data_IF_483636912642
#
_entry.id   IF_483636912642
#
_cell.length_a   1.000
_cell.length_b   1.000
_cell.length_c   1.000
_cell.angle_alpha   90.00
_cell.angle_beta   90.00
_cell.angle_gamma   90.00
#
_symmetry.space_group_name_H-M   'P 1'
#
loop_
_entity.id
_entity.type
_entity.pdbx_description
1 polymer ?
#
# COMPACT_ATOMS: atom_id res chain seq x y z
N UNK A 1 10.28 45.67 -45.19
CA UNK A 1 11.05 44.93 -46.25
C UNK A 1 10.22 43.92 -46.07
N UNK A 2 9.74 43.71 -46.68
CA UNK A 2 9.58 42.75 -48.34
C UNK A 2 9.84 41.30 -48.05
N UNK A 3 9.61 40.31 -48.23
CA UNK A 3 8.04 39.58 -49.49
C UNK A 3 8.11 38.46 -48.59
N UNK A 4 6.53 37.78 -49.58
CA UNK A 4 5.81 37.36 -49.93
C UNK A 4 6.19 36.73 -51.19
N UNK A 5 4.96 35.71 -51.01
CA UNK A 5 4.60 35.22 -52.24
C UNK A 5 4.17 33.43 -51.66
N UNK A 6 2.83 33.29 -51.82
CA UNK A 6 1.37 32.99 -52.76
C UNK A 6 1.63 31.89 -53.98
N UNK A 7 1.04 31.26 -53.51
CA UNK A 7 -0.24 30.44 -54.59
C UNK A 7 0.88 29.51 -55.59
N UNK A 8 -0.25 28.30 -55.73
CA UNK A 8 -0.93 28.26 -56.55
C UNK A 8 -1.82 26.78 -56.76
N UNK A 9 -2.99 26.55 -56.47
CA UNK A 9 -3.99 25.95 -56.84
C UNK A 9 -3.76 24.64 -57.91
N UNK A 10 -4.28 24.10 -58.68
CA UNK A 10 -5.13 23.22 -59.62
C UNK A 10 -5.95 21.91 -59.16
N UNK A 11 -7.21 22.11 -59.79
CA UNK A 11 -8.33 21.62 -59.83
C UNK A 11 -7.89 20.49 -60.98
N UNK A 12 -8.86 19.41 -60.69
CA UNK A 12 -9.01 18.69 -62.11
C UNK A 12 -10.32 17.76 -62.04
N UNK A 13 -11.34 17.36 -62.23
CA UNK A 13 -12.08 16.91 -62.26
C UNK A 13 -12.02 15.32 -63.30
N UNK A 14 -13.03 14.29 -62.88
CA UNK A 14 -12.99 13.13 -63.66
C UNK A 14 -13.83 12.04 -63.42
N UNK A 15 -14.90 11.95 -63.75
CA UNK A 15 -15.70 10.59 -63.22
C UNK A 15 -16.09 9.61 -64.63
N UNK A 16 -15.98 8.83 -64.18
CA UNK A 16 -17.23 7.10 -64.88
C UNK A 16 -17.10 6.45 -64.23
N UNK A 17 -18.18 5.89 -63.80
CA UNK A 17 -18.80 3.97 -63.30
C UNK A 17 -18.27 3.36 -64.70
N UNK A 18 -18.15 2.35 -63.95
CA UNK A 18 -18.74 1.01 -64.70
C UNK A 18 -18.94 -0.24 -63.32
N UNK A 19 -20.00 -0.86 -62.75
CA UNK A 19 -20.26 -1.84 -62.78
C UNK A 19 -19.93 -3.23 -63.13
N UNK A 20 -19.66 -4.13 -62.29
CA UNK A 20 -19.34 -5.51 -62.36
C UNK A 20 -19.46 -6.25 -61.42
N UNK A 21 -20.50 -7.08 -61.19
CA UNK A 21 -21.07 -7.68 -60.24
C UNK A 21 -20.35 -9.12 -60.41
N UNK A 22 -19.22 -9.64 -59.43
CA UNK A 22 -18.51 -10.80 -59.11
C UNK A 22 -19.08 -11.20 -58.04
N UNK A 23 -20.16 -12.68 -57.96
CA UNK A 23 -20.44 -13.45 -56.87
C UNK A 23 -19.32 -14.26 -56.52
N UNK A 24 -18.76 -13.69 -55.42
CA UNK A 24 -17.93 -14.45 -54.80
C UNK A 24 -18.50 -15.67 -53.26
N UNK A 25 -18.79 -16.86 -53.62
CA UNK A 25 -18.65 -17.69 -52.69
C UNK A 25 -17.58 -17.59 -51.46
N UNK A 26 -18.31 -16.99 -50.14
CA UNK A 26 -17.28 -16.93 -48.87
C UNK A 26 -17.42 -18.05 -48.02
N UNK A 27 -16.64 -19.35 -48.48
CA UNK A 27 -16.24 -20.44 -47.89
C UNK A 27 -15.44 -19.30 -46.63
N UNK A 28 -16.40 -19.47 -45.49
CA UNK A 28 -15.73 -19.42 -43.72
C UNK A 28 -14.71 -20.34 -43.31
N UNK A 29 -13.84 -19.61 -43.63
CA UNK A 29 -12.20 -19.91 -42.73
C UNK A 29 -12.90 -19.03 -41.09
N UNK A 30 -13.10 -20.16 -40.18
CA UNK A 30 -13.21 -19.67 -38.72
C UNK A 30 -12.00 -19.13 -38.68
N UNK A 31 -11.82 -17.70 -38.40
CA UNK A 31 -10.29 -17.55 -37.93
C UNK A 31 -10.82 -17.00 -36.69
N UNK A 32 -10.40 -18.45 -35.04
CA UNK A 32 -10.02 -18.14 -34.17
C UNK A 32 -8.99 -18.07 -33.83
N UNK A 33 -9.08 -16.20 -33.79
CA UNK A 33 -8.32 -15.58 -33.34
C UNK A 33 -8.25 -15.53 -31.79
N UNK A 34 -8.48 -16.69 -30.73
CA UNK A 34 -7.90 -16.48 -29.74
C UNK A 34 -6.78 -17.21 -29.55
N UNK A 35 -5.81 -15.78 -29.42
CA UNK A 35 -4.90 -16.07 -28.45
C UNK A 35 -4.74 -16.56 -27.07
N UNK A 36 -4.40 -18.05 -26.90
CA UNK A 36 -4.76 -18.42 -25.63
C UNK A 36 -3.58 -18.25 -25.52
N UNK A 37 -2.90 -17.37 -24.52
CA UNK A 37 -2.36 -16.79 -23.50
C UNK A 37 -1.92 -18.70 -23.09
N UNK A 38 -0.89 -19.70 -23.45
CA UNK A 38 -0.92 -20.43 -22.66
C UNK A 38 -0.09 -20.32 -21.17
N UNK A 39 -1.37 -20.45 -20.66
CA UNK A 39 -0.79 -20.18 -19.07
C UNK A 39 -0.11 -21.62 -18.67
N UNK A 40 0.48 -21.16 -17.82
CA UNK A 40 1.18 -22.70 -17.00
C UNK A 40 0.00 -23.17 -16.01
N UNK A 41 0.01 -24.52 -16.50
CA UNK A 41 -1.22 -25.52 -15.38
C UNK A 41 -0.31 -25.05 -14.26
N UNK A 42 -1.03 -24.97 -13.21
CA UNK A 42 -0.69 -25.08 -11.56
C UNK A 42 0.03 -26.58 -11.03
N UNK A 43 -0.31 -27.27 -11.52
CA UNK A 43 0.27 -28.60 -11.77
C UNK A 43 1.47 -29.04 -12.70
N UNK A 44 2.05 -28.11 -13.46
CA UNK A 44 3.12 -28.32 -14.36
C UNK A 44 4.18 -27.92 -13.18
N UNK A 45 3.82 -26.30 -12.55
CA UNK A 45 4.50 -25.88 -11.71
C UNK A 45 4.91 -26.58 -10.72
N UNK A 46 4.39 -27.46 -9.84
CA UNK A 46 4.00 -28.41 -8.84
C UNK A 46 4.91 -29.20 -8.84
N UNK A 47 4.95 -29.70 -10.28
CA UNK A 47 5.70 -31.15 -10.86
C UNK A 47 7.38 -30.59 -11.29
N UNK A 48 7.62 -29.27 -10.98
CA UNK A 48 9.34 -29.04 -11.52
C UNK A 48 10.16 -29.70 -10.28
N UNK A 49 10.87 -30.32 -10.82
CA UNK A 49 12.08 -31.01 -9.86
C UNK A 49 12.97 -30.05 -9.03
N UNK A 50 13.86 -30.19 -7.76
CA UNK A 50 14.73 -29.87 -7.28
C UNK A 50 15.77 -29.50 -8.21
N UNK A 51 16.30 -30.51 -9.47
CA UNK A 51 17.57 -30.63 -10.21
C UNK A 51 17.14 -29.50 -11.37
N UNK A 52 15.51 -29.27 -11.77
CA UNK A 52 15.53 -28.17 -12.68
C UNK A 52 15.23 -26.64 -12.07
N UNK A 53 15.14 -26.64 -10.68
CA UNK A 53 15.70 -25.34 -10.21
C UNK A 53 16.88 -24.93 -9.83
N UNK A 54 17.95 -25.33 -9.84
CA UNK A 54 19.17 -25.40 -9.86
C UNK A 54 19.53 -23.80 -10.87
N UNK A 55 20.09 -23.08 -10.21
CA UNK A 55 20.47 -22.08 -11.04
C UNK A 55 19.51 -20.83 -11.30
N UNK A 56 18.15 -20.85 -11.06
CA UNK A 56 17.32 -20.07 -11.69
C UNK A 56 17.72 -18.52 -11.24
N UNK A 57 17.55 -17.81 -12.02
CA UNK A 57 17.28 -15.99 -11.44
C UNK A 57 16.03 -16.02 -12.30
N UNK A 58 15.41 -15.14 -11.10
CA UNK A 58 13.72 -14.74 -10.83
C UNK A 58 14.30 -13.20 -10.30
N UNK A 59 13.71 -11.88 -10.56
CA UNK A 59 13.51 -10.75 -10.68
C UNK A 59 12.25 -10.32 -9.85
N UNK A 60 12.61 -9.31 -8.48
CA UNK A 60 11.62 -8.88 -8.03
C UNK A 60 11.25 -7.43 -7.87
N UNK A 61 10.13 -7.12 -8.17
CA UNK A 61 9.64 -6.04 -8.16
C UNK A 61 9.11 -5.12 -6.15
N UNK A 62 9.81 -4.18 -5.92
CA UNK A 62 9.51 -3.76 -4.46
C UNK A 62 9.30 -2.57 -4.29
N UNK A 63 8.36 -1.52 -3.45
CA UNK A 63 8.28 -0.35 -3.10
C UNK A 63 8.98 -0.14 -1.78
N UNK A 64 9.37 -0.85 -1.09
CA UNK A 64 9.89 -0.18 0.08
C UNK A 64 11.40 0.34 0.14
N UNK A 65 11.82 1.43 -1.20
CA UNK A 65 12.95 1.99 -1.11
C UNK A 65 14.35 1.22 -1.76
N UNK A 66 15.20 1.99 -1.95
CA UNK A 66 16.74 2.06 -2.48
C UNK A 66 17.47 2.18 -1.13
N UNK A 67 17.96 0.74 -0.63
CA UNK A 67 18.89 0.85 0.64
C UNK A 67 20.09 -0.34 0.14
N UNK A 68 20.47 -0.71 -1.08
CA UNK A 68 20.70 -2.03 -1.35
C UNK A 68 21.98 -1.56 -1.33
N UNK A 69 22.98 -0.49 -1.54
CA UNK A 69 24.41 -0.54 -1.15
C UNK A 69 24.86 -0.75 0.20
N UNK A 70 24.00 -0.16 1.19
CA UNK A 70 24.36 -0.26 2.92
C UNK A 70 24.24 -1.93 3.28
N UNK A 71 23.49 -2.29 2.44
CA UNK A 71 23.08 -3.94 2.69
C UNK A 71 24.01 -5.39 1.93
N UNK A 72 24.29 -5.05 1.09
CA UNK A 72 24.98 -5.73 -0.04
C UNK A 72 25.54 -6.74 0.82
N UNK A 73 25.68 -8.10 0.21
CA UNK A 73 25.89 -9.35 0.93
C UNK A 73 25.13 -9.65 2.92
N UNK A 74 24.68 -8.95 2.98
CA UNK A 74 24.64 -8.29 4.74
C UNK A 74 23.37 -9.37 4.73
N UNK A 75 23.36 -10.72 5.32
CA UNK A 75 22.16 -11.66 5.73
C UNK A 75 21.66 -11.62 7.24
N UNK A 76 22.85 -11.00 8.35
CA UNK A 76 22.05 -10.69 9.54
C UNK A 76 21.42 -9.39 10.01
N UNK A 77 19.65 -9.99 9.83
CA UNK A 77 18.44 -9.53 10.48
C UNK A 77 18.55 -8.55 11.57
N UNK A 78 19.53 -8.67 12.33
CA UNK A 78 19.98 -7.94 13.52
C UNK A 78 20.39 -6.26 12.89
N UNK A 79 20.72 -6.55 11.98
CA UNK A 79 21.36 -4.54 11.09
C UNK A 79 20.19 -4.38 10.50
N UNK A 80 18.67 -4.96 10.71
CA UNK A 80 17.62 -4.88 9.71
C UNK A 80 17.10 -3.36 10.95
N UNK A 81 16.66 -1.85 10.08
CA UNK A 81 15.84 -1.13 11.10
C UNK A 81 14.70 -0.33 10.39
N UNK A 82 14.69 -0.86 9.18
CA UNK A 82 13.77 -0.30 8.14
C UNK A 82 13.12 -1.10 7.36
N UNK A 83 12.03 -1.03 6.37
CA UNK A 83 11.21 -2.20 5.42
C UNK A 83 12.60 -2.71 4.64
N UNK A 84 13.36 -1.31 3.74
CA UNK A 84 13.97 -1.48 2.84
C UNK A 84 15.74 -2.70 3.21
N UNK A 85 15.15 -2.26 4.63
CA UNK A 85 16.77 -2.85 5.02
C UNK A 85 16.44 -4.30 5.43
N UNK A 86 15.38 -4.55 5.83
CA UNK A 86 14.79 -5.77 6.45
C UNK A 86 14.59 -6.70 5.13
N UNK A 87 13.95 -6.17 4.25
CA UNK A 87 13.72 -7.03 2.68
C UNK A 87 14.68 -6.96 1.72
N UNK A 88 15.54 -6.21 1.93
CA UNK A 88 17.27 -6.28 1.25
C UNK A 88 18.09 -7.99 2.17
N UNK A 89 17.78 -7.79 3.56
CA UNK A 89 18.69 -8.65 4.06
C UNK A 89 18.25 -10.02 4.04
N UNK A 90 16.55 -10.29 4.03
CA UNK A 90 16.16 -11.21 3.73
C UNK A 90 16.36 -11.99 2.48
N UNK A 91 16.25 -11.08 1.49
CA UNK A 91 16.48 -11.56 -0.16
C UNK A 91 17.88 -11.77 -0.50
N UNK A 92 19.37 -11.17 0.46
CA UNK A 92 20.20 -11.88 0.46
C UNK A 92 20.08 -13.38 1.05
N UNK A 93 19.65 -13.38 2.28
CA UNK A 93 19.73 -14.76 3.27
C UNK A 93 19.18 -15.88 2.40
N UNK A 94 18.19 -15.13 1.63
CA UNK A 94 16.99 -16.31 0.51
C UNK A 94 18.38 -17.24 -0.56
N UNK A 95 19.13 -15.80 -1.17
CA UNK A 95 20.25 -15.79 -2.25
C UNK A 95 21.67 -16.59 -1.93
N UNK A 96 21.54 -16.86 -0.34
CA UNK A 96 22.74 -17.26 0.30
C UNK A 96 22.47 -19.17 0.55
N UNK A 97 21.34 -19.37 1.21
CA UNK A 97 21.23 -20.32 1.62
C UNK A 97 20.03 -21.00 0.95
N UNK A 98 19.46 -20.79 -0.08
CA UNK A 98 18.33 -21.74 -0.69
C UNK A 98 19.26 -23.36 -0.76
N UNK A 99 18.74 -23.92 -1.46
CA UNK A 99 19.76 -25.30 -1.64
C UNK A 99 19.58 -25.72 -3.31
N UNK A 100 18.95 -24.87 -3.98
CA UNK A 100 18.48 -24.72 -5.20
C UNK A 100 19.82 -23.89 -5.96
N UNK A 101 20.53 -23.00 -5.25
CA UNK A 101 21.19 -21.48 -5.66
C UNK A 101 20.02 -20.67 -7.17
N UNK A 102 19.21 -20.79 -6.45
CA UNK A 102 18.34 -19.89 -7.20
C UNK A 102 18.74 -18.20 -6.59
N UNK A 103 18.22 -17.22 -7.47
CA UNK A 103 18.55 -15.97 -7.56
C UNK A 103 17.73 -15.31 -7.87
N UNK A 104 17.34 -14.38 -6.55
CA UNK A 104 16.37 -13.28 -6.47
C UNK A 104 17.29 -11.70 -7.01
N UNK A 105 16.73 -11.04 -8.01
CA UNK A 105 17.19 -10.22 -8.43
C UNK A 105 16.09 -8.65 -8.44
N UNK A 106 16.62 -7.60 -7.71
CA UNK A 106 15.58 -6.76 -7.91
C UNK A 106 15.81 -5.93 -8.84
N UNK A 107 14.46 -5.74 -9.43
CA UNK A 107 14.28 -4.41 -10.56
C UNK A 107 14.33 -3.20 -10.30
N UNK A 108 15.46 -2.05 -10.53
CA UNK A 108 15.34 -1.17 -10.52
C UNK A 108 14.30 -0.32 -9.85
N UNK A 109 14.06 1.13 -9.26
CA UNK A 109 13.02 1.91 -8.92
C UNK A 109 12.17 1.78 -8.01
N UNK A 110 12.12 2.07 -7.17
CA UNK A 110 11.02 1.49 -5.33
C UNK A 110 10.92 2.19 -4.73
N UNK A 111 10.70 3.45 -5.44
CA UNK A 111 9.86 4.96 -4.78
C UNK A 111 8.52 4.13 -4.58
N UNK A 112 8.12 4.43 -3.47
CA UNK A 112 6.38 4.28 -2.93
C UNK A 112 5.66 4.96 -3.74
N UNK A 113 5.84 5.90 -3.98
CA UNK A 113 4.63 6.87 -4.71
C UNK A 113 4.63 6.65 -6.89
N UNK A 114 5.65 5.98 -6.74
CA UNK A 114 5.75 5.44 -8.50
C UNK A 114 5.50 3.96 -8.39
N UNK A 115 5.33 3.22 -7.49
CA UNK A 115 5.45 2.04 -7.58
C UNK A 115 4.51 1.37 -8.99
N UNK A 116 3.37 1.84 -8.18
CA UNK A 116 2.17 0.80 -9.32
C UNK A 116 2.16 1.77 -10.50
N UNK A 117 2.66 2.50 -11.08
CA UNK A 117 2.79 3.21 -11.95
C UNK A 117 4.13 2.31 -13.08
N UNK A 118 5.18 2.37 -12.28
CA UNK A 118 5.87 1.68 -12.75
C UNK A 118 5.78 0.26 -13.01
N UNK A 119 5.03 -0.66 -12.24
CA UNK A 119 4.78 -1.79 -11.82
C UNK A 119 3.91 -2.37 -13.24
N UNK A 120 2.34 -1.30 -13.20
CA UNK A 120 1.38 -1.71 -14.56
C UNK A 120 2.58 -1.37 -15.97
N UNK A 121 3.15 -0.44 -15.36
CA UNK A 121 3.81 -0.66 -17.10
C UNK A 121 4.91 -1.76 -17.79
N UNK A 122 5.18 -2.43 -16.56
CA UNK A 122 6.28 -3.22 -16.33
C UNK A 122 5.09 -4.75 -17.07
N UNK A 123 4.28 -4.86 -16.20
CA UNK A 123 3.17 -5.62 -16.43
C UNK A 123 2.22 -5.36 -18.28
N UNK A 124 2.93 -4.11 -18.23
CA UNK A 124 2.22 -3.74 -20.19
C UNK A 124 3.36 -4.13 -20.99
N UNK A 125 4.73 -4.70 -20.63
CA UNK A 125 5.71 -4.81 -21.15
C UNK A 125 6.32 -6.49 -21.25
N UNK A 126 7.09 -7.07 -21.85
CA UNK A 126 7.71 -8.05 -22.05
C UNK A 126 8.54 -8.27 -20.76
N UNK A 127 8.96 -7.30 -19.61
CA UNK A 127 9.76 -7.69 -18.75
C UNK A 127 9.21 -7.58 -17.26
N UNK A 128 8.32 -8.13 -17.03
CA UNK A 128 7.17 -8.48 -16.49
C UNK A 128 8.34 -8.75 -15.07
N UNK A 129 7.79 -8.64 -13.54
CA UNK A 129 8.77 -9.30 -12.69
C UNK A 129 8.20 -10.45 -12.22
N UNK A 130 8.87 -11.59 -11.53
CA UNK A 130 8.43 -12.90 -11.68
C UNK A 130 7.91 -12.81 -10.14
N UNK A 131 8.25 -11.76 -9.49
CA UNK A 131 7.41 -11.83 -7.84
C UNK A 131 7.19 -10.12 -7.35
N UNK A 132 6.26 -10.02 -7.30
CA UNK A 132 5.79 -8.41 -7.09
C UNK A 132 5.05 -8.21 -5.74
N UNK A 133 5.14 -7.53 -4.82
CA UNK A 133 5.01 -7.04 -3.62
C UNK A 133 3.32 -6.17 -3.70
N UNK A 134 2.48 -6.35 -3.28
CA UNK A 134 1.54 -5.42 -2.99
C UNK A 134 0.62 -5.21 -1.95
N UNK A 135 -0.20 -4.26 -1.79
CA UNK A 135 -1.13 -4.11 -0.76
C UNK A 135 -2.25 -5.23 -1.08
N UNK A 136 -2.77 -5.50 -0.26
CA UNK A 136 -3.92 -6.52 -0.05
C UNK A 136 -5.08 -5.59 -0.50
N UNK A 137 -5.69 -4.58 -0.28
CA UNK A 137 -6.31 -4.17 -1.06
C UNK A 137 -6.41 -3.52 -2.70
N UNK A 138 -5.49 -4.33 -3.37
CA UNK A 138 -5.35 -3.65 -4.84
C UNK A 138 -5.32 -4.91 -5.08
N UNK A 139 -5.16 -6.31 -4.59
CA UNK A 139 -5.19 -7.77 -5.37
C UNK A 139 -6.59 -7.75 -5.68
N UNK A 140 -8.19 -7.40 -5.36
CA UNK A 140 -8.54 -8.18 -6.28
C UNK A 140 -8.58 -7.44 -7.71
N UNK A 141 -8.29 -5.93 -7.83
CA UNK A 141 -8.11 -5.31 -9.60
C UNK A 141 -7.26 -6.26 -10.25
N UNK A 142 -6.12 -6.79 -9.81
CA UNK A 142 -5.34 -7.54 -10.59
C UNK A 142 -5.61 -9.17 -10.55
N UNK A 143 -6.22 -9.64 -9.82
CA UNK A 143 -6.43 -11.04 -9.96
C UNK A 143 -8.06 -10.84 -11.01
N UNK A 144 -8.76 -10.13 -10.83
CA UNK A 144 -10.18 -9.94 -11.42
C UNK A 144 -9.70 -9.49 -13.57
N UNK A 145 -8.51 -9.36 -13.65
CA UNK A 145 -7.95 -8.74 -14.41
C UNK A 145 -6.76 -10.23 -15.27
N UNK A 146 -6.53 -10.82 -14.55
CA UNK A 146 -5.75 -11.93 -14.75
C UNK A 146 -4.12 -12.12 -15.03
N UNK A 147 -3.75 -11.14 -14.42
CA UNK A 147 -2.89 -10.30 -14.28
C UNK A 147 -1.83 -11.25 -13.32
N UNK A 148 -2.11 -12.39 -12.28
CA UNK A 148 -1.83 -12.63 -11.39
C UNK A 148 -1.48 -13.90 -11.20
N UNK A 149 -1.08 -15.04 -10.79
CA UNK A 149 -0.96 -16.32 -11.01
C UNK A 149 -1.85 -16.67 -9.49
N UNK A 150 -2.72 -17.89 -9.74
CA UNK A 150 -2.97 -18.05 -8.38
C UNK A 150 -1.95 -19.11 -7.90
N UNK A 151 -2.03 -19.34 -6.76
CA UNK A 151 -1.24 -20.10 -5.60
C UNK A 151 -1.13 -21.55 -6.07
N UNK A 152 -0.52 -22.41 -6.75
CA UNK A 152 -1.13 -23.79 -6.99
C UNK A 152 -0.99 -24.99 -5.25
N UNK A 153 -1.83 -25.21 -5.92
CA UNK A 153 -1.80 -26.50 -4.63
C UNK A 153 -0.23 -27.31 -4.79
N UNK A 154 -0.02 -28.11 -4.20
CA UNK A 154 1.80 -28.70 -4.35
C UNK A 154 2.65 -27.67 -4.22
N UNK A 155 2.82 -26.65 -4.19
CA UNK A 155 4.20 -26.05 -4.29
C UNK A 155 4.48 -25.38 -2.77
N UNK A 156 3.98 -26.80 -1.98
CA UNK A 156 4.36 -26.51 -0.24
C UNK A 156 4.17 -25.35 0.29
N UNK A 157 2.97 -23.94 0.17
CA UNK A 157 2.92 -22.88 0.71
C UNK A 157 1.59 -23.21 1.56
N UNK A 158 1.64 -23.31 2.45
CA UNK A 158 0.78 -23.64 3.83
C UNK A 158 0.19 -22.16 4.63
N UNK A 159 -0.94 -22.08 4.08
CA UNK A 159 -1.35 -20.79 4.56
C UNK A 159 -2.32 -20.91 6.10
N UNK A 160 -2.90 -22.29 6.45
CA UNK A 160 -3.66 -22.85 7.32
C UNK A 160 -3.05 -21.93 8.99
N UNK A 161 -1.57 -21.39 8.97
CA UNK A 161 -1.43 -20.71 9.98
C UNK A 161 -1.27 -19.27 9.78
N UNK A 162 -1.87 -19.03 8.81
CA UNK A 162 -2.30 -17.32 8.76
C UNK A 162 -3.22 -16.68 9.96
N UNK A 163 -2.93 -15.40 10.16
CA UNK A 163 -4.27 -14.84 10.79
C UNK A 163 -5.09 -14.55 9.86
N UNK A 164 -6.09 -14.04 10.41
CA UNK A 164 -7.68 -13.79 9.70
C UNK A 164 -7.45 -12.88 8.62
N UNK A 165 -6.81 -11.57 9.00
CA UNK A 165 -6.79 -10.43 7.75
C UNK A 165 -5.74 -10.99 7.21
N UNK A 166 -4.59 -11.41 7.18
CA UNK A 166 -3.20 -11.80 6.26
C UNK A 166 -3.77 -13.04 5.34
N UNK A 167 -5.25 -13.82 5.34
CA UNK A 167 -5.17 -14.69 4.77
C UNK A 167 -6.25 -14.37 3.63
N UNK A 168 -7.37 -13.37 4.29
CA UNK A 168 -8.08 -12.48 4.06
C UNK A 168 -7.77 -11.52 2.94
N UNK A 169 -6.11 -10.91 2.95
CA UNK A 169 -5.87 -9.46 2.45
C UNK A 169 -4.88 -10.73 0.83
N UNK A 170 -4.98 -11.91 0.57
CA UNK A 170 -4.50 -12.94 0.05
C UNK A 170 -5.39 -13.58 -0.99
N UNK A 171 -7.13 -13.67 -0.52
CA UNK A 171 -8.32 -14.14 -1.43
C UNK A 171 -9.22 -13.48 -1.83
N UNK A 172 -9.18 -13.59 -3.25
CA UNK A 172 -10.40 -13.21 -4.00
C UNK A 172 -11.02 -13.93 -4.83
N UNK A 173 -12.49 -14.36 -4.57
CA UNK A 173 -13.30 -14.96 -5.26
C UNK A 173 -12.69 -16.65 -4.70
N UNK A 174 -12.72 -17.04 -3.62
CA UNK A 174 -12.97 -18.46 -2.69
C UNK A 174 -11.28 -19.03 -3.11
N UNK A 175 -10.37 -18.24 -4.15
CA UNK A 175 -8.88 -18.40 -4.51
C UNK A 175 -7.56 -17.46 -3.89
N UNK A 176 -6.79 -17.99 -3.50
CA UNK A 176 -5.42 -17.73 -3.25
C UNK A 176 -5.03 -16.81 -4.39
N UNK A 177 -3.81 -15.29 -4.41
CA UNK A 177 -3.74 -14.87 -5.69
C UNK A 177 -2.58 -14.30 -5.40
N UNK A 178 -1.90 -14.22 -3.69
CA UNK A 178 -0.67 -14.27 -3.11
C UNK A 178 -0.10 -15.01 -1.64
N UNK A 179 0.75 -14.66 -1.49
CA UNK A 179 1.35 -14.97 -0.11
C UNK A 179 1.60 -14.05 0.46
N UNK A 180 0.95 -14.30 1.97
CA UNK A 180 0.56 -13.25 2.49
C UNK A 180 2.19 -12.90 3.50
N UNK A 181 2.42 -11.20 3.63
CA UNK A 181 3.43 -11.23 4.56
C UNK A 181 3.32 -10.56 5.82
N UNK A 182 2.79 -9.40 5.30
CA UNK A 182 2.22 -9.02 6.98
C UNK A 182 0.77 -8.45 7.40
N UNK A 183 0.76 -7.91 8.05
CA UNK A 183 -0.75 -6.61 8.83
C UNK A 183 -0.17 -5.55 8.85
N UNK A 184 -0.12 -4.27 8.65
CA UNK A 184 0.01 -3.45 9.26
C UNK A 184 -1.42 -2.15 9.43
N UNK A 185 -0.88 -1.32 10.40
CA UNK A 185 -1.99 -0.10 11.07
C UNK A 185 -1.34 0.91 11.51
N UNK A 186 -2.36 2.27 11.16
CA UNK A 186 -1.71 3.48 11.50
C UNK A 186 -1.96 3.41 12.92
N UNK A 187 -0.46 4.50 13.68
CA UNK A 187 -0.67 4.41 15.00
C UNK A 187 -0.34 5.64 15.17
N UNK A 188 -0.30 6.48 16.76
CA UNK A 188 0.12 7.37 17.03
C UNK A 188 2.01 7.36 17.06
N UNK A 189 2.89 8.19 16.75
CA UNK A 189 4.28 8.03 17.25
C UNK A 189 4.26 9.87 17.89
N UNK A 190 4.79 9.73 19.45
CA UNK A 190 5.18 10.59 20.31
C UNK A 190 6.37 11.46 20.58
N UNK A 191 6.68 12.78 20.05
CA UNK A 191 7.95 13.36 20.91
C UNK A 191 7.33 13.87 22.22
N UNK A 192 8.11 13.00 23.06
CA UNK A 192 7.15 13.44 24.27
C UNK A 192 8.08 14.70 24.85
N UNK A 193 8.84 15.04 23.88
CA UNK A 193 9.79 16.19 24.92
C UNK A 193 8.92 17.38 24.57
N UNK A 194 8.40 17.34 23.52
CA UNK A 194 7.29 18.42 22.56
C UNK A 194 6.13 18.58 23.92
N UNK A 195 5.50 17.03 23.91
CA UNK A 195 4.40 17.03 24.81
C UNK A 195 4.59 17.39 26.35
N UNK A 196 5.98 17.22 26.83
CA UNK A 196 6.37 18.12 28.08
C UNK A 196 6.22 19.16 28.18
N UNK A 197 7.16 19.59 27.13
CA UNK A 197 6.99 20.89 27.19
C UNK A 197 5.60 21.57 27.13
N UNK A 198 4.53 21.00 26.41
CA UNK A 198 3.36 21.59 26.28
C UNK A 198 2.71 21.36 27.71
N UNK A 199 2.69 20.66 28.78
CA UNK A 199 2.52 20.49 30.05
C UNK A 199 1.20 19.21 29.60
N UNK A 200 1.95 18.61 28.97
CA UNK A 200 0.33 17.46 28.66
C UNK A 200 1.22 16.15 28.77
N UNK A 201 2.00 16.12 29.44
CA UNK A 201 2.50 14.30 29.87
C UNK A 201 2.05 14.71 31.69
N UNK A 202 1.59 13.48 32.35
CA UNK A 202 1.42 13.90 33.65
C UNK A 202 2.63 12.78 34.26
N UNK A 203 2.44 13.33 36.04
CA UNK A 203 3.58 13.27 37.06
C UNK A 203 3.95 11.84 36.72
N UNK A 204 3.44 11.03 36.19
CA UNK A 204 3.59 9.57 35.80
C UNK A 204 4.52 9.01 34.56
N UNK A 205 4.61 10.76 33.72
CA UNK A 205 5.59 10.05 32.76
C UNK A 205 4.85 10.07 31.61
N UNK A 206 3.47 9.87 31.30
CA UNK A 206 2.99 9.43 30.25
C UNK A 206 1.88 10.53 29.85
N UNK A 207 1.80 10.42 28.56
CA UNK A 207 0.94 11.10 27.43
C UNK A 207 -0.43 10.44 27.21
N UNK A 208 -1.33 11.34 27.56
CA UNK A 208 -2.65 10.41 27.41
C UNK A 208 -2.87 10.66 25.75
N UNK A 209 -3.41 10.01 24.67
CA UNK A 209 -4.07 10.49 23.84
C UNK A 209 -5.51 11.31 23.98
N UNK A 210 -5.77 12.45 23.63
CA UNK A 210 -7.07 12.96 23.20
C UNK A 210 -8.18 11.51 22.59
N UNK A 211 -9.52 11.38 23.44
CA UNK A 211 -10.78 10.80 23.31
C UNK A 211 -11.81 11.51 22.35
N UNK A 212 -11.44 13.20 21.74
CA UNK A 212 -12.50 13.44 20.69
C UNK A 212 -11.53 14.69 20.16
N UNK A 213 -12.97 15.25 19.40
CA UNK A 213 -12.05 16.30 18.90
C UNK A 213 -11.54 17.50 19.09
N UNK A 214 -12.42 17.43 20.26
CA UNK A 214 -12.66 19.18 20.79
C UNK A 214 -11.58 18.82 21.85
N UNK A 215 -10.95 17.85 22.81
CA UNK A 215 -9.64 17.46 23.74
C UNK A 215 -8.25 17.57 22.52
N UNK A 216 -8.44 17.13 21.46
CA UNK A 216 -7.44 17.31 20.22
C UNK A 216 -7.05 18.60 20.02
N UNK A 217 -8.21 19.17 19.86
CA UNK A 217 -7.87 20.75 19.55
C UNK A 217 -7.19 21.47 20.64
N UNK A 218 -8.11 21.02 22.13
CA UNK A 218 -6.89 21.56 23.24
C UNK A 218 -5.58 21.38 23.26
N UNK A 219 -5.59 20.07 23.36
CA UNK A 219 -3.83 19.56 23.15
C UNK A 219 -2.96 20.11 22.25
N UNK A 220 -3.19 20.70 20.46
CA UNK A 220 -3.01 21.20 19.68
C UNK A 220 -2.82 22.91 19.90
N UNK A 221 -3.83 23.46 20.63
CA UNK A 221 -3.69 24.85 20.95
C UNK A 221 -2.63 24.58 21.98
N UNK A 222 -2.71 23.99 23.32
CA UNK A 222 -1.80 24.23 24.06
C UNK A 222 -0.13 23.85 23.53
N UNK A 223 0.07 22.37 22.69
CA UNK A 223 1.67 22.85 22.06
C UNK A 223 1.69 24.04 21.31
N UNK A 224 0.77 24.38 20.28
CA UNK A 224 0.93 25.42 19.27
C UNK A 224 1.58 27.15 20.69
N UNK A 225 0.61 27.09 21.41
CA UNK A 225 0.81 28.24 22.51
C UNK A 225 2.37 27.90 23.26
N UNK A 226 2.78 27.34 23.68
CA UNK A 226 3.96 27.00 24.65
C UNK A 226 5.13 26.40 24.17
N UNK A 227 5.25 25.95 22.94
CA UNK A 227 6.48 25.22 21.26
C UNK A 227 6.45 25.97 20.26
N UNK A 228 5.34 26.75 20.37
CA UNK A 228 5.74 27.12 18.75
C UNK A 228 5.49 26.11 17.61
N UNK A 229 5.19 24.83 18.22
CA UNK A 229 5.54 23.31 16.99
C UNK A 229 3.96 23.34 16.54
N UNK A 230 3.88 22.30 15.87
CA UNK A 230 2.87 21.84 15.49
C UNK A 230 2.39 20.74 16.42
N UNK A 231 1.00 20.48 16.89
CA UNK A 231 0.29 19.13 17.49
C UNK A 231 0.78 17.95 16.49
N UNK A 232 0.27 18.10 15.19
CA UNK A 232 0.31 16.86 14.69
C UNK A 232 0.94 16.66 13.11
N UNK A 233 1.79 15.99 12.57
CA UNK A 233 1.95 15.89 11.45
C UNK A 233 1.21 14.75 10.77
N UNK A 234 1.01 15.10 9.43
CA UNK A 234 0.47 14.17 8.64
C UNK A 234 0.95 14.15 7.19
N UNK A 235 0.97 13.67 6.83
CA UNK A 235 1.38 13.74 4.92
C UNK A 235 -0.03 13.66 4.55
N UNK A 236 -0.09 14.84 4.27
CA UNK A 236 -1.28 15.59 3.87
C UNK A 236 -1.60 16.28 1.97
N UNK A 237 -0.09 16.08 1.47
CA UNK A 237 -0.08 16.31 0.41
C UNK A 237 0.69 15.17 -0.81
N UNK A 238 0.01 14.94 -1.66
CA UNK A 238 0.39 13.82 -2.79
C UNK A 238 0.96 12.69 -1.88
N UNK A 239 0.26 12.26 -0.92
CA UNK A 239 0.06 11.13 -0.18
C UNK A 239 -0.89 10.38 0.55
N UNK A 240 -1.66 9.33 0.28
CA UNK A 240 -2.66 9.04 0.90
C UNK A 240 -2.73 8.64 2.88
N UNK A 241 -2.09 9.54 3.12
CA UNK A 241 -2.29 9.51 4.41
C UNK A 241 -3.62 10.46 5.29
N UNK A 242 -3.68 11.26 4.41
CA UNK A 242 -4.80 12.33 4.44
C UNK A 242 -6.25 11.65 4.03
N UNK A 243 -6.42 10.47 3.30
CA UNK A 243 -7.51 10.07 2.86
C UNK A 243 -7.44 8.80 4.23
N UNK A 244 -6.77 8.03 4.65
CA UNK A 244 -6.49 6.83 5.28
C UNK A 244 -6.60 7.49 6.75
N UNK A 245 -6.55 8.86 7.39
CA UNK A 245 -7.40 9.64 8.47
C UNK A 245 -9.24 9.92 8.13
N UNK A 246 -8.98 10.54 6.88
CA UNK A 246 -10.62 10.33 6.63
C UNK A 246 -11.24 9.34 6.82
N UNK A 247 -11.06 8.18 6.44
CA UNK A 247 -11.67 6.90 6.25
C UNK A 247 -11.79 6.28 8.30
N UNK A 248 -10.42 6.61 8.65
CA UNK A 248 -10.39 5.88 9.90
C UNK A 248 -11.19 7.12 11.11
N UNK A 249 -11.37 7.87 10.89
CA UNK A 249 -13.02 8.94 11.21
C UNK A 249 -13.99 8.61 11.12
N UNK A 250 -14.15 8.02 9.65
CA UNK A 250 -15.45 8.13 9.38
C UNK A 250 -16.09 6.70 9.37
N UNK A 251 -14.89 5.82 10.33
CA UNK A 251 -15.31 4.31 11.08
C UNK A 251 -15.59 4.25 12.37
N UNK A 252 -14.61 5.61 12.89
CA UNK A 252 -15.05 5.38 14.26
C UNK A 252 -16.41 5.98 14.79
N UNK A 253 -17.08 6.84 13.52
CA UNK A 253 -18.62 7.16 13.92
C UNK A 253 -19.68 6.31 13.40
N UNK A 254 -19.20 4.80 13.22
CA UNK A 254 -19.90 3.83 13.02
C UNK A 254 -20.64 3.47 11.34
N UNK A 255 -19.59 4.13 10.51
CA UNK A 255 -20.12 4.54 9.07
C UNK A 255 -18.56 3.73 8.41
N UNK A 256 -18.95 3.20 7.22
CA UNK A 256 -17.65 3.06 6.09
C UNK A 256 -18.37 3.72 4.53
N UNK A 257 -17.26 3.82 3.83
CA UNK A 257 -17.04 4.86 2.71
C UNK A 257 -17.94 3.61 1.80
N UNK A 258 -17.58 2.61 1.57
CA UNK A 258 -17.74 1.51 0.81
C UNK A 258 -18.86 0.62 1.29
N UNK A 259 -19.83 0.32 1.24
CA UNK A 259 -20.85 -0.53 1.66
C UNK A 259 -20.16 -2.25 2.03
N UNK A 260 -20.12 -2.94 2.88
CA UNK A 260 -19.52 -4.29 3.09
C UNK A 260 -19.54 -5.34 1.95
N UNK A 261 -20.80 -5.34 1.46
CA UNK A 261 -20.45 -6.20 0.06
C UNK A 261 -19.85 -5.56 -1.27
N UNK A 262 -19.42 -4.15 -0.97
CA UNK A 262 -18.46 -3.67 -1.93
C UNK A 262 -19.56 -3.07 -3.08
N UNK A 263 -20.80 -3.01 -3.02
CA UNK A 263 -21.33 -2.51 -3.91
C UNK A 263 -22.13 -1.16 -4.00
N UNK A 264 -21.67 -0.36 -2.91
CA UNK A 264 -22.38 0.59 -2.15
C UNK A 264 -21.17 1.90 -2.49
N UNK A 265 -21.59 2.67 -2.57
CA UNK A 265 -20.62 4.20 -2.35
C UNK A 265 -20.87 4.92 -1.23
N UNK A 266 -20.76 5.57 -0.18
CA UNK A 266 -21.06 6.31 1.10
C UNK A 266 -20.59 7.40 1.48
N UNK A 267 -19.61 8.25 0.22
CA UNK A 267 -18.87 9.02 0.03
C UNK A 267 -19.49 10.36 0.96
N UNK A 268 -20.39 10.58 0.67
CA UNK A 268 -21.27 11.85 1.04
C UNK A 268 -22.32 12.28 2.43
N UNK A 269 -22.13 10.94 3.37
CA UNK A 269 -22.84 10.54 4.68
C UNK A 269 -22.08 12.24 5.94
N UNK A 270 -23.08 12.03 6.72
CA UNK A 270 -23.12 13.29 7.69
C UNK A 270 -21.02 12.49 8.23
N UNK A 271 -21.45 11.28 8.32
CA UNK A 271 -19.56 11.04 9.27
C UNK A 271 -18.85 11.50 8.33
N UNK A 272 -18.72 10.71 6.66
CA UNK A 272 -18.21 11.60 6.13
C UNK A 272 -17.72 12.99 5.89
N UNK A 273 -18.47 13.91 5.84
CA UNK A 273 -18.45 15.50 5.86
C UNK A 273 -18.16 15.68 7.84
N UNK A 274 -17.97 15.56 8.63
CA UNK A 274 -17.66 15.72 9.70
C UNK A 274 -16.50 15.21 10.06
N UNK A 275 -15.58 14.36 9.09
CA UNK A 275 -14.52 13.77 9.47
C UNK A 275 -13.76 14.65 8.55
N UNK A 276 -13.95 15.43 7.34
CA UNK A 276 -12.96 16.02 6.03
C UNK A 276 -13.17 17.40 7.01
N UNK A 277 -14.38 17.82 7.55
CA UNK A 277 -14.62 19.45 8.05
C UNK A 277 -13.28 19.55 9.30
N UNK A 278 -13.41 18.46 9.88
CA UNK A 278 -12.17 18.29 11.30
C UNK A 278 -11.00 18.36 11.05
N UNK A 279 -10.41 17.35 9.75
CA UNK A 279 -9.15 17.62 8.34
C UNK A 279 -8.92 19.02 8.76
N UNK A 280 -9.74 19.65 7.70
CA UNK A 280 -9.74 20.91 7.17
C UNK A 280 -9.67 22.17 8.67
N UNK A 281 -10.02 21.64 9.31
CA UNK A 281 -9.69 22.44 10.73
C UNK A 281 -8.68 22.24 11.54
N UNK A 282 -8.15 21.14 11.55
CA UNK A 282 -6.15 21.15 11.76
C UNK A 282 -5.67 21.83 11.06
N UNK A 283 -5.91 21.69 9.95
CA UNK A 283 -5.44 22.52 8.67
C UNK A 283 -5.13 24.31 8.67
N UNK A 284 -6.75 25.01 8.97
CA UNK A 284 -6.91 26.00 9.15
C UNK A 284 -6.35 26.73 10.58
N UNK A 285 -6.12 26.28 11.47
CA UNK A 285 -5.65 26.18 12.42
C UNK A 285 -4.09 26.41 12.82
N UNK A 286 -3.67 25.62 11.87
CA UNK A 286 -1.95 25.97 11.97
C UNK A 286 -1.62 24.45 12.91
N UNK A 287 -2.13 23.54 13.05
CA UNK A 287 -1.82 22.16 13.93
C UNK A 287 -1.47 21.09 13.36
N UNK A 288 -1.14 21.70 11.95
CA UNK A 288 -0.64 20.65 11.07
C UNK A 288 0.08 21.25 9.80
N UNK A 289 1.08 20.67 9.57
CA UNK A 289 1.66 21.49 8.05
C UNK A 289 0.80 20.71 6.75
N UNK A 290 0.50 21.22 5.88
CA UNK A 290 -0.54 21.29 4.85
C UNK A 290 0.41 20.28 3.66
N UNK A 291 1.74 20.98 3.51
CA UNK A 291 2.35 20.74 2.12
C UNK A 291 3.36 20.14 2.44
N UNK A 292 3.33 18.84 3.72
CA UNK A 292 4.43 17.36 3.35
C UNK A 292 3.61 16.75 2.65
N UNK A 293 4.56 15.99 1.41
CA UNK A 293 4.24 14.74 1.27
C UNK A 293 5.24 14.07 2.58
N UNK A 294 4.86 12.47 2.38
CA UNK A 294 4.90 11.44 2.79
C UNK A 294 7.05 11.62 3.32
N UNK A 295 7.85 11.95 2.73
CA UNK A 295 9.31 11.98 3.25
C UNK A 295 9.74 13.40 3.61
N UNK A 296 8.57 14.42 3.38
CA UNK A 296 9.03 15.71 4.26
C UNK A 296 8.15 15.76 5.88
N UNK A 297 7.25 14.79 5.69
CA UNK A 297 6.20 14.92 7.13
C UNK A 297 7.43 13.82 7.86
N UNK A 298 7.57 12.91 7.69
CA UNK A 298 8.93 11.95 8.55
C UNK A 298 10.19 12.79 8.89
N UNK A 299 10.61 13.43 7.72
CA UNK A 299 11.84 14.25 8.11
C UNK A 299 11.49 15.82 8.98
N UNK A 300 10.27 16.18 8.62
CA UNK A 300 9.57 17.29 10.05
C UNK A 300 9.12 16.86 11.54
N UNK A 301 9.09 15.25 11.64
CA UNK A 301 8.98 14.84 13.12
C UNK A 301 10.32 14.20 13.72
N UNK A 302 11.33 13.80 12.62
CA UNK A 302 12.52 13.63 13.53
C UNK A 302 13.63 14.88 13.30
N UNK A 303 13.04 15.93 13.28
CA UNK A 303 13.46 17.14 13.45
C UNK A 303 12.56 18.22 14.48
N UNK A 304 12.02 17.58 15.60
CA UNK A 304 11.11 18.09 16.23
C UNK A 304 9.88 18.91 15.38
N UNK A 305 9.58 19.46 14.39
CA UNK A 305 8.92 20.23 13.96
C UNK A 305 7.23 19.43 14.97
N UNK A 306 7.08 18.02 15.32
CA UNK A 306 5.48 18.20 15.69
C UNK A 306 5.90 17.26 16.80
N UNK A 307 4.56 17.31 17.90
CA UNK A 307 4.14 16.64 18.90
C UNK A 307 4.12 15.24 19.14
N UNK A 308 2.97 15.11 17.65
CA UNK A 308 2.64 13.66 16.94
C UNK A 308 3.05 13.71 15.90
N UNK A 309 3.31 12.41 15.58
CA UNK A 309 2.79 12.05 14.09
C UNK A 309 2.03 11.05 13.51
N UNK A 310 1.42 10.78 12.69
CA UNK A 310 -0.13 10.05 12.63
C UNK A 310 0.72 9.19 11.23
N UNK A 311 1.18 8.12 11.62
CA UNK A 311 2.18 7.05 10.64
C UNK A 311 1.71 5.51 10.73
N UNK A 312 1.93 4.88 10.47
CA UNK A 312 1.76 3.34 10.42
C UNK A 312 2.94 2.70 11.54
N UNK A 313 2.77 1.63 11.46
CA UNK A 313 3.59 0.62 12.47
C UNK A 313 4.93 0.31 11.89
N UNK A 314 5.32 0.71 10.51
CA UNK A 314 6.74 0.33 9.79
C UNK A 314 7.38 1.81 9.77
N UNK A 315 6.96 2.56 10.26
CA UNK A 315 8.21 3.46 11.18
C UNK A 315 8.74 4.12 12.66
N UNK A 316 8.27 2.45 13.40
CA UNK A 316 8.33 2.58 14.55
C UNK A 316 9.82 2.13 14.85
N UNK A 317 10.48 1.21 14.24
CA UNK A 317 12.32 0.66 14.12
C UNK A 317 12.73 2.22 13.79
N UNK A 318 12.81 2.68 12.81
CA UNK A 318 13.19 3.65 12.33
C UNK A 318 13.10 5.14 13.05
N UNK A 319 11.84 5.22 13.75
CA UNK A 319 11.98 6.59 14.37
C UNK A 319 12.40 5.85 15.98
N UNK A 320 12.75 4.74 16.28
CA UNK A 320 13.30 3.83 17.61
C UNK A 320 14.80 4.25 17.65
N UNK A 321 15.51 4.64 16.08
CA UNK A 321 16.78 4.38 16.08
C UNK A 321 17.30 5.78 15.69
N UNK A 322 16.20 6.61 15.26
CA UNK A 322 16.59 7.75 13.91
C UNK A 322 16.51 9.37 15.19
N UNK A 323 15.27 9.00 16.34
CA UNK A 323 14.64 10.67 16.72
C UNK A 323 15.41 11.13 17.67
N UNK A 324 15.69 11.78 18.01
CA UNK A 324 16.96 12.73 18.75
C UNK A 324 16.23 12.85 19.94
N UNK A 325 15.31 12.64 20.31
CA UNK A 325 14.15 13.33 21.10
C UNK A 325 13.99 11.84 22.00
N UNK A 326 12.93 11.74 23.04
CA UNK A 326 12.28 10.80 23.94
C UNK A 326 10.99 10.27 23.25
N UNK A 327 11.52 9.87 21.96
CA UNK A 327 10.39 8.89 21.23
C UNK A 327 9.71 7.43 22.03
N UNK A 328 8.44 7.69 21.59
CA UNK A 328 6.94 6.87 22.23
C UNK A 328 6.58 6.39 21.95
N UNK A 329 5.54 5.05 21.37
CA UNK A 329 4.88 4.97 20.25
C UNK A 329 3.05 4.95 21.06
N UNK A 330 2.24 5.37 20.81
CA UNK A 330 0.96 5.01 21.44
C UNK A 330 -0.32 4.58 20.42
N UNK A 331 -1.58 4.21 20.67
CA UNK A 331 -2.69 3.42 20.02
C UNK A 331 -2.62 4.80 18.87
N UNK A 332 -3.41 3.95 18.11
CA UNK A 332 -4.20 5.12 17.24
C UNK A 332 -5.28 6.66 17.79
N UNK A 333 -5.13 7.70 16.86
CA UNK A 333 -6.14 8.59 17.61
C UNK A 333 -7.70 7.88 17.74
N UNK A 334 -8.53 7.71 18.58
CA UNK A 334 -9.74 7.52 18.41
C UNK A 334 -10.46 8.53 19.21
N UNK A 335 -10.84 9.76 18.50
CA UNK A 335 -11.83 10.57 18.84
C UNK A 335 -13.25 10.52 18.36
N UNK A 336 -14.29 9.38 18.40
CA UNK A 336 -15.26 9.22 18.25
C UNK A 336 -15.31 7.75 19.23
N UNK A 337 -16.93 7.48 18.53
CA UNK A 337 -17.46 6.36 19.74
C UNK A 337 -17.28 4.82 19.46
N UNK A 338 -17.18 4.57 17.92
CA UNK A 338 -16.03 3.50 18.00
C UNK A 338 -14.89 3.49 17.64
N UNK A 339 -13.89 2.40 18.18
CA UNK A 339 -12.61 2.03 17.70
C UNK A 339 -12.52 1.65 16.40
N UNK A 340 -11.47 2.52 15.84
CA UNK A 340 -11.17 2.46 14.65
C UNK A 340 -9.79 2.66 13.98
N UNK A 341 -8.88 2.15 13.11
CA UNK A 341 -7.95 2.83 12.89
C UNK A 341 -7.71 2.10 11.38
N UNK A 342 -6.85 2.90 10.26
CA UNK A 342 -7.13 2.33 8.80
C UNK A 342 -5.60 1.48 8.90
N UNK A 343 -6.08 -0.36 8.01
CA UNK A 343 -4.72 -0.90 8.28
C UNK A 343 -5.10 -1.19 6.60
N UNK A 344 -3.96 -2.49 6.61
CA UNK A 344 -3.79 -3.01 5.40
C UNK A 344 -2.91 -4.58 5.25
N UNK A 345 -2.59 -4.75 4.45
CA UNK A 345 -1.34 -6.14 4.28
C UNK A 345 -0.52 -5.79 3.30
N UNK A 346 0.46 -6.42 3.57
CA UNK A 346 1.58 -6.86 2.23
C UNK A 346 1.49 -7.94 1.74
N UNK A 347 1.20 -7.96 0.57
CA UNK A 347 1.08 -9.81 -0.18
C UNK A 347 2.30 -9.85 -1.11
N UNK A 348 3.12 -11.16 -1.18
CA UNK A 348 3.83 -11.14 -2.23
C UNK A 348 3.05 -12.00 -3.32
N UNK A 349 2.87 -11.69 -4.38
CA UNK A 349 1.90 -11.96 -5.44
C UNK A 349 3.19 -12.45 -6.84
N UNK A 350 3.07 -13.62 -7.96
CA UNK A 350 3.44 -13.94 -8.91
C UNK A 350 2.68 -13.41 -9.96
N UNK A 351 3.23 -12.38 -10.86
CA UNK A 351 2.64 -12.12 -11.72
C UNK A 351 2.36 -13.16 -13.17
N UNK A 352 1.43 -12.90 -14.03
CA UNK A 352 1.64 -13.63 -15.50
C UNK A 352 2.63 -13.31 -16.03
N UNK A 353 3.49 -14.19 -16.20
CA UNK A 353 4.95 -13.92 -17.51
C UNK A 353 4.24 -13.84 -18.76
N UNK A 354 5.31 -12.89 -19.95
CA UNK A 354 4.46 -12.58 -21.18
C UNK A 354 5.22 -13.64 -21.64
N UNK A 355 6.09 -14.45 -21.24
CA UNK A 355 6.83 -15.78 -21.69
C UNK A 355 6.82 -17.04 -20.74
N UNK A 356 5.24 -17.62 -20.22
CA UNK A 356 5.19 -18.24 -18.95
C UNK A 356 6.47 -19.58 -19.14
N UNK A 357 6.65 -19.58 -18.11
CA UNK A 357 8.02 -20.80 -17.86
C UNK A 357 7.95 -21.31 -16.13
N UNK A 358 7.31 -22.49 -16.23
CA UNK A 358 7.05 -22.92 -14.98
C UNK A 358 8.21 -23.38 -13.98
N UNK A 359 9.74 -23.49 -14.24
CA UNK A 359 10.70 -22.93 -13.22
C UNK A 359 10.59 -21.78 -12.46
N UNK A 360 10.66 -20.56 -13.44
CA UNK A 360 10.47 -19.34 -13.03
C UNK A 360 9.47 -19.18 -12.05
N UNK A 361 8.05 -19.92 -12.12
CA UNK A 361 6.52 -19.66 -11.23
C UNK A 361 7.25 -20.45 -10.17
N UNK A 362 8.07 -21.53 -10.01
CA UNK A 362 8.08 -22.59 -8.88
C UNK A 362 9.26 -21.34 -8.28
N UNK A 363 10.64 -21.35 -8.76
CA UNK A 363 11.16 -20.25 -7.83
C UNK A 363 10.80 -19.20 -7.46
N UNK A 364 10.00 -18.91 -7.92
CA UNK A 364 9.08 -17.34 -7.37
C UNK A 364 8.07 -17.70 -6.15
N UNK A 365 7.54 -19.02 -6.43
CA UNK A 365 6.91 -19.85 -5.22
C UNK A 365 7.94 -20.10 -4.24
N UNK A 366 8.66 -20.67 -4.22
CA UNK A 366 10.04 -21.18 -3.08
C UNK A 366 10.31 -19.90 -2.93
N UNK A 367 10.56 -18.57 -2.99
CA UNK A 367 11.13 -17.37 -2.71
C UNK A 367 9.96 -16.75 -1.81
N UNK A 368 8.78 -16.74 -2.68
CA UNK A 368 7.64 -15.97 -1.20
C UNK A 368 7.33 -16.85 -0.33
N UNK A 369 7.55 -17.97 -0.24
CA UNK A 369 7.05 -19.10 0.86
C UNK A 369 8.45 -18.68 1.46
N UNK A 370 9.47 -18.97 1.47
CA UNK A 370 11.02 -18.54 2.50
C UNK A 370 10.18 -17.04 2.97
N UNK A 371 9.47 -16.09 2.52
CA UNK A 371 9.57 -14.59 2.83
C UNK A 371 8.36 -15.30 4.03
N UNK A 372 7.51 -15.94 3.44
CA UNK A 372 6.29 -15.90 4.49
C UNK A 372 6.73 -16.59 5.67
N UNK A 373 7.57 -17.87 6.04
CA UNK A 373 8.49 -18.53 6.75
C UNK A 373 9.15 -17.33 7.96
N UNK A 374 9.79 -16.33 6.75
CA UNK A 374 10.28 -15.25 7.86
C UNK A 374 9.85 -13.97 8.07
N UNK A 375 8.06 -14.32 8.42
CA UNK A 375 7.62 -13.44 8.68
C UNK A 375 7.41 -12.23 9.78
N UNK A 376 7.51 -13.31 11.23
CA UNK A 376 8.32 -13.03 12.46
C UNK A 376 9.80 -12.18 12.19
N UNK A 377 10.54 -12.30 11.62
CA UNK A 377 11.85 -11.74 11.31
C UNK A 377 11.61 -9.93 10.86
N UNK A 378 10.57 -9.95 9.86
CA UNK A 378 10.14 -8.92 9.20
C UNK A 378 9.36 -8.27 10.14
N UNK A 379 8.66 -8.71 11.25
CA UNK A 379 8.07 -7.65 11.89
C UNK A 379 8.76 -7.34 13.09
N UNK A 380 9.79 -8.43 13.57
CA UNK A 380 10.72 -7.71 14.42
C UNK A 380 11.43 -6.43 14.12
N UNK A 381 11.94 -6.59 12.73
CA UNK A 381 12.82 -5.67 12.30
C UNK A 381 12.14 -4.39 11.89
N UNK A 382 11.08 -4.40 11.22
CA UNK A 382 10.64 -3.19 10.86
C UNK A 382 8.76 -2.67 12.06
N UNK A 383 8.00 -3.29 12.40
CA UNK A 383 6.88 -3.05 13.47
C UNK A 383 5.73 -3.77 12.94
N UNK A 384 5.78 -4.47 11.70
CA UNK A 384 4.23 -4.55 11.60
C UNK A 384 4.11 -5.78 12.18
N UNK A 385 2.60 -6.11 11.90
CA UNK A 385 2.11 -7.20 12.86
C UNK A 385 2.54 -8.48 11.81
N UNK A 386 2.96 -9.61 12.28
CA UNK A 386 3.43 -10.82 11.39
C UNK A 386 2.00 -11.66 10.83
N UNK A 387 2.14 -12.41 9.21
CA UNK A 387 1.13 -12.62 8.72
C UNK A 387 0.78 -13.99 9.37
N UNK A 388 0.98 -14.57 10.43
CA UNK A 388 0.64 -15.74 10.98
C UNK A 388 1.00 -15.75 12.53
N UNK A 389 -0.30 -16.29 12.99
CA UNK A 389 -0.42 -16.31 14.06
C UNK A 389 0.68 -16.99 15.40
N UNK A 390 1.28 -18.19 14.69
CA UNK A 390 2.51 -18.74 15.58
C UNK A 390 3.88 -17.69 15.95
N UNK A 391 4.38 -16.55 14.85
CA UNK A 391 4.75 -15.59 14.64
C UNK A 391 3.97 -14.10 15.30
N UNK A 392 2.88 -13.63 15.81
CA UNK A 392 2.40 -13.03 16.39
C UNK A 392 2.51 -13.37 18.06
N UNK A 393 2.34 -14.45 18.47
CA UNK A 393 2.27 -15.23 19.30
C UNK A 393 3.53 -15.71 19.79
N UNK A 394 4.69 -15.04 19.36
CA UNK A 394 6.08 -15.52 19.97
C UNK A 394 6.16 -14.57 20.77
N UNK A 395 7.69 -15.09 21.55
CA UNK A 395 8.01 -14.07 22.95
C UNK A 395 9.27 -13.04 22.22
N UNK A 396 9.68 -13.09 21.27
CA UNK A 396 10.74 -12.57 20.16
C UNK A 396 9.93 -11.46 20.26
N UNK A 397 8.48 -11.47 19.24
CA UNK A 397 7.70 -10.38 18.52
C UNK A 397 7.29 -9.63 19.81
N UNK A 398 6.59 -10.27 20.44
CA UNK A 398 5.98 -9.30 21.62
C UNK A 398 6.64 -8.32 22.60
N UNK A 399 8.15 -9.32 22.95
CA UNK A 399 9.26 -8.48 23.51
C UNK A 399 9.79 -7.01 22.42
N UNK A 400 9.85 -7.14 21.58
CA UNK A 400 10.17 -5.86 21.04
C UNK A 400 9.96 -4.95 21.14
N UNK A 401 10.74 -3.87 21.54
CA UNK A 401 10.60 -2.47 21.42
C UNK A 401 9.18 -1.93 20.86
N UNK A 402 8.45 -1.65 22.29
CA UNK A 402 7.10 -0.43 21.48
C UNK A 402 6.51 -1.70 20.96
N UNK A 403 6.20 -2.89 21.13
CA UNK A 403 4.99 -3.84 20.50
C UNK A 403 3.83 -3.70 21.51
N UNK A 404 3.81 -3.74 22.52
CA UNK A 404 3.01 -3.82 23.68
C UNK A 404 2.12 -2.21 23.91
N UNK A 405 2.79 -1.34 23.48
CA UNK A 405 2.07 -0.19 23.18
C UNK A 405 1.16 0.45 22.48
N UNK A 406 0.93 -0.39 21.19
CA UNK A 406 -0.09 0.03 20.10
C UNK A 406 -0.81 -1.87 19.45
N UNK A 407 -0.15 -2.72 19.75
CA UNK A 407 -0.69 -4.13 19.67
C UNK A 407 -2.13 -4.22 19.35
N UNK A 408 -2.74 -4.09 20.34
CA UNK A 408 -3.71 -3.86 20.89
C UNK A 408 -4.81 -3.12 19.96
N UNK A 409 -4.57 -2.05 19.59
CA UNK A 409 -4.78 -1.21 18.80
C UNK A 409 -4.88 -1.41 17.16
N UNK A 410 -3.77 -2.03 16.72
CA UNK A 410 -3.47 -2.73 15.30
C UNK A 410 -3.88 -3.72 15.21
N UNK A 411 -4.16 -4.61 16.56
CA UNK A 411 -4.85 -6.32 15.56
C UNK A 411 -6.12 -6.11 15.99
N UNK A 412 -6.82 -5.34 17.18
CA UNK A 412 -8.63 -5.12 17.54
C UNK A 412 -9.06 -4.44 16.84
N UNK A 413 -7.94 -2.87 16.57
CA UNK A 413 -9.32 -2.30 15.98
C UNK A 413 -9.06 -1.52 14.83
N UNK A 414 -8.12 -2.38 13.99
CA UNK A 414 -7.80 -2.38 12.75
C UNK A 414 -8.91 -2.56 11.65
N UNK A 415 -9.37 -1.85 10.65
CA UNK A 415 -10.23 -2.03 9.79
C UNK A 415 -9.23 -1.77 8.39
N UNK A 416 -9.08 -3.16 7.50
CA UNK A 416 -8.61 -2.98 6.30
C UNK A 416 -9.19 -2.40 5.46
N UNK A 417 -8.56 -1.31 4.96
CA UNK A 417 -9.28 -0.90 3.40
C UNK A 417 -9.53 -1.79 2.62
N UNK A 418 -10.88 -1.11 2.04
CA UNK A 418 -11.76 -2.02 1.18
C UNK A 418 -11.23 -2.75 -0.29
N UNK A 419 -11.48 -3.60 -0.35
CA UNK A 419 -11.10 -4.54 -1.20
C UNK A 419 -12.06 -4.85 -2.46
N UNK A 420 -12.21 -3.92 -3.06
CA UNK A 420 -13.14 -4.25 -4.60
C UNK A 420 -12.41 -4.20 -5.50
N UNK A 421 -12.81 -4.53 -6.88
CA UNK A 421 -11.72 -4.18 -7.88
C UNK A 421 -11.11 -2.72 -8.44
N UNK A 422 -12.56 -1.84 -8.01
CA UNK A 422 -12.55 -0.62 -8.58
C UNK A 422 -10.93 0.54 -7.34
N UNK A 423 -10.51 -0.49 -6.06
CA UNK A 423 -10.57 0.12 -5.18
C UNK A 423 -9.13 1.31 -5.58
N UNK A 424 -8.18 0.67 -6.71
CA UNK A 424 -7.00 1.63 -6.80
C UNK A 424 -7.92 2.78 -6.88
N UNK A 425 -8.55 2.87 -8.33
CA UNK A 425 -9.19 3.70 -8.83
C UNK A 425 -9.27 4.74 -8.09
N UNK A 426 -10.83 4.12 -6.88
CA UNK A 426 -11.54 5.37 -5.83
C UNK A 426 -10.50 5.60 -5.18
N UNK A 427 -9.17 4.97 -4.64
CA UNK A 427 -8.65 5.76 -3.95
C UNK A 427 -7.60 6.82 -4.20
N UNK A 428 -7.40 6.80 -5.84
CA UNK A 428 -6.41 8.00 -6.20
C UNK A 428 -7.46 8.81 -6.13
N UNK A 429 -8.90 8.79 -6.29
CA UNK A 429 -9.47 9.95 -6.48
C UNK A 429 -10.31 10.45 -5.55
N UNK A 430 -10.08 9.79 -4.40
CA UNK A 430 -10.69 10.48 -2.71
C UNK A 430 -9.35 10.96 -2.77
N UNK A 431 -8.31 10.49 -2.61
CA UNK A 431 -6.80 11.42 -2.42
C UNK A 431 -6.64 12.66 -3.29
N UNK A 432 -6.80 12.32 -4.44
CA UNK A 432 -7.01 13.96 -5.57
C UNK A 432 -8.12 14.74 -4.94
N UNK A 433 -9.26 14.28 -4.38
CA UNK A 433 -10.41 15.36 -4.49
C UNK A 433 -10.60 15.62 -2.85
N UNK A 434 -10.04 15.04 -1.84
CA UNK A 434 -9.62 15.55 -0.66
C UNK A 434 -8.90 16.57 0.00
N UNK A 435 -7.71 16.28 -0.71
CA UNK A 435 -6.55 17.23 -0.94
C UNK A 435 -6.73 18.80 -1.45
N UNK A 436 -7.84 19.13 -2.48
CA UNK A 436 -8.22 19.54 -2.97
C UNK A 436 -9.20 20.40 -1.86
N UNK A 437 -9.53 19.81 -1.24
CA UNK A 437 -9.85 20.88 0.09
C UNK A 437 -9.27 21.62 0.96
N UNK A 438 -8.31 21.25 1.66
CA UNK A 438 -7.15 21.63 2.69
C UNK A 438 -6.20 22.57 1.31
N UNK A 439 -5.58 22.17 0.17
CA UNK A 439 -4.36 22.83 -0.42
C UNK A 439 -5.07 23.93 -1.01
N UNK A 440 -6.40 24.03 -1.62
CA UNK A 440 -6.83 24.83 -2.90
C UNK A 440 -8.23 25.34 -2.59
N UNK A 441 -9.46 25.31 -0.93
CA UNK A 441 -10.08 25.48 -0.50
C UNK A 441 -11.63 24.82 -1.22
N UNK A 442 -11.03 24.37 -1.75
CA UNK A 442 -12.71 23.09 -2.34
C UNK A 442 -13.43 23.08 -1.50
N UNK A 443 -14.86 23.41 -1.86
CA UNK A 443 -15.98 23.15 -0.85
C UNK A 443 -16.29 21.82 -0.17
N UNK A 444 -15.90 21.44 1.13
CA UNK A 444 -16.28 19.89 1.18
C UNK A 444 -17.75 19.40 0.86
N UNK A 445 -18.73 20.07 0.99
CA UNK A 445 -19.95 19.33 0.75
C UNK A 445 -19.85 18.89 -1.19
N UNK A 446 -19.48 19.70 -1.65
CA UNK A 446 -19.67 19.81 -3.29
C UNK A 446 -18.15 18.58 -3.65
N UNK A 447 -17.40 18.61 -2.86
CA UNK A 447 -16.20 17.81 -3.46
C UNK A 447 -16.69 16.24 -2.61
N UNK A 448 -17.44 15.67 -1.77
CA UNK A 448 -18.34 14.80 -1.48
C UNK A 448 -19.48 14.11 -2.12
N UNK A 449 -20.09 14.69 -2.86
CA UNK A 449 -21.12 14.68 -3.83
C UNK A 449 -20.37 14.14 -5.21
N UNK A 450 -19.48 14.81 -5.46
CA UNK A 450 -18.48 14.40 -6.51
C UNK A 450 -17.93 12.83 -6.50
N UNK A 451 -17.02 12.51 -5.67
CA UNK A 451 -16.61 11.75 -4.66
C UNK A 451 -17.59 10.53 -4.93
N UNK A 452 -18.61 10.38 -4.11
CA UNK A 452 -19.87 10.08 -4.04
C UNK A 452 -20.47 9.39 -5.59
N UNK A 453 -20.80 10.72 -6.65
CA UNK A 453 -20.35 10.17 -7.60
C UNK A 453 -19.31 8.85 -8.87
N UNK A 454 -18.38 9.38 -8.24
CA UNK A 454 -17.41 8.93 -8.83
C UNK A 454 -17.24 7.55 -8.71
N UNK A 455 -17.78 7.38 -7.87
CA UNK A 455 -17.15 6.06 -6.83
C UNK A 455 -18.45 5.55 -7.05
N UNK A 456 -19.74 5.86 -7.03
CA UNK A 456 -20.83 4.82 -7.78
C UNK A 456 -20.77 4.51 -8.85
N UNK A 457 -20.08 4.88 -9.90
CA UNK A 457 -20.15 4.90 -11.08
C UNK A 457 -18.78 3.96 -11.20
N UNK A 458 -18.01 3.81 -10.43
CA UNK A 458 -16.66 2.69 -10.80
C UNK A 458 -16.95 1.59 -9.71
N UNK A 459 -17.75 1.43 -9.08
CA UNK A 459 -18.49 0.02 -8.33
C UNK A 459 -19.71 -0.72 -8.96
N UNK A 460 -19.75 0.11 -10.22
CA UNK A 460 -21.02 -0.72 -11.10
C UNK A 460 -20.47 -1.49 -12.27
#
# INVERSE_FOLDING_TARGET
MRQGRALTRHAGIGACALATTALFVLTGCGVNSASSSKTVDGAAIASVSDDDLKGTTITMARFFGDCQEKTDGVTDLSKANSECTAISILTNKFNAENKWGIKVERMGGASWHSYYDSFNAALASSDRPDVAIMHGSNLPDYAAKGLLMEVPDGVGIDLSGSTKPALDAVTYKDKKWGVPFDTHAIISHLNMDILSQAGLVGEDGTYKLPTSPDELLAHAKAVKEKTGKNYIDIALSKDPMGERLWMTLVQQQGSDIISADGTKANMNSAEAKTSLEFINTLVKEGYTTVNHDYDASVQGFLRGESAVMYNGVWSVNQFSAEAPFKYETSDALMLFKDKATWANSHVWTVPVSAKPDAKKYRAAFEFTKFLNEHTGDWAIATGHMPSTQKALDSSEYLNAPHRSQYLKTATTYARMAPRVEAWPKIADQIQEQIEATWLNGAAVDTTLDKLQETASSSLK
#
